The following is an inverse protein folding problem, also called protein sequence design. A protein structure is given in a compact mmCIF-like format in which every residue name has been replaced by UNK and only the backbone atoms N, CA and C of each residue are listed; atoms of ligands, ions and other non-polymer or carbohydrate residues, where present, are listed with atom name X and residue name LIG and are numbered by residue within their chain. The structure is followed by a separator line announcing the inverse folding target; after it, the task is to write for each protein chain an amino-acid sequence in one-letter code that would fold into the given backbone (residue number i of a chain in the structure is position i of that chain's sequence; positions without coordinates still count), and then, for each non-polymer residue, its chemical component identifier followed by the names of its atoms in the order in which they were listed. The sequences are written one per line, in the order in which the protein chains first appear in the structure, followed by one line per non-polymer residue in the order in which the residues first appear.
data_IF_132553132611
#
_entry.id   IF_132553132611
#
_cell.length_a   1.000
_cell.length_b   1.000
_cell.length_c   1.000
_cell.angle_alpha   90.00
_cell.angle_beta   90.00
_cell.angle_gamma   90.00
#
_symmetry.space_group_name_H-M   'P 1'
#
loop_
_entity.id
_entity.type
_entity.pdbx_description
1 polymer ?
#
# COMPACT_ATOMS: atom_id res chain seq x y z
N UNK A 1 21.05 18.11 7.58
CA UNK A 1 20.60 18.08 9.21
C UNK A 1 20.68 17.43 10.23
N UNK A 2 21.20 18.36 10.68
CA UNK A 2 21.83 16.94 12.11
C UNK A 2 20.37 16.36 12.19
N UNK A 3 20.46 15.21 13.39
CA UNK A 3 19.16 14.72 13.79
C UNK A 3 18.82 15.26 15.03
N UNK A 4 17.65 15.48 15.67
CA UNK A 4 17.44 16.27 17.01
C UNK A 4 17.49 15.42 17.78
N UNK A 5 19.11 15.03 18.00
CA UNK A 5 19.23 15.08 19.99
C UNK A 5 18.04 15.58 20.46
N UNK A 6 17.61 14.94 21.06
CA UNK A 6 16.49 15.08 22.57
C UNK A 6 17.72 14.99 23.48
N UNK A 7 17.46 16.38 23.64
CA UNK A 7 18.14 16.23 24.82
C UNK A 7 17.19 16.52 26.25
N UNK A 8 17.48 15.28 26.71
CA UNK A 8 16.54 15.29 27.73
C UNK A 8 17.00 15.60 29.22
N UNK A 9 17.09 16.93 29.21
CA UNK A 9 18.12 17.66 30.04
C UNK A 9 16.74 17.46 31.71
N UNK A 10 16.67 16.30 31.88
CA UNK A 10 16.54 15.43 33.28
C UNK A 10 17.33 15.51 34.00
N UNK A 11 18.20 15.91 34.73
CA UNK A 11 19.07 15.71 35.66
C UNK A 11 18.75 14.97 37.03
N UNK A 12 18.49 12.98 36.46
CA UNK A 12 17.84 12.35 37.62
C UNK A 12 19.20 12.36 38.06
N UNK A 13 19.24 12.21 39.81
CA UNK A 13 20.29 11.47 40.49
C UNK A 13 20.17 10.44 40.82
N UNK A 14 21.20 9.37 40.15
CA UNK A 14 21.52 8.24 40.28
C UNK A 14 22.58 7.64 41.21
N UNK A 15 22.24 6.71 41.82
CA UNK A 15 23.50 6.05 42.99
C UNK A 15 24.42 5.62 42.08
N UNK A 16 26.12 5.17 42.61
CA UNK A 16 26.59 4.13 41.97
C UNK A 16 26.23 2.81 42.10
N UNK A 17 25.07 2.48 42.94
CA UNK A 17 24.78 1.25 43.45
C UNK A 17 23.87 1.08 42.47
N UNK A 18 22.73 1.48 41.87
CA UNK A 18 22.09 1.64 40.77
C UNK A 18 22.64 1.82 39.43
N UNK A 19 23.51 2.41 39.49
CA UNK A 19 24.47 2.15 37.94
C UNK A 19 25.20 0.68 37.85
N UNK A 20 25.74 0.23 39.14
CA UNK A 20 26.51 -0.76 38.90
C UNK A 20 24.97 -2.14 38.32
N UNK A 21 24.00 -2.00 38.82
CA UNK A 21 23.05 -2.92 38.30
C UNK A 21 22.85 -2.53 37.05
N UNK A 22 23.10 -1.75 36.18
CA UNK A 22 23.32 -1.80 34.91
C UNK A 22 24.37 -1.86 33.60
N UNK A 23 25.37 -2.21 34.49
CA UNK A 23 26.70 -2.45 33.55
C UNK A 23 27.19 -4.21 34.09
N UNK A 24 26.82 -4.46 34.70
CA UNK A 24 27.03 -5.88 35.26
C UNK A 24 28.24 -5.88 36.36
N UNK A 25 28.69 -7.29 36.38
CA UNK A 25 29.64 -8.15 37.72
C UNK A 25 31.12 -7.65 37.01
N UNK A 26 31.11 -7.37 35.90
CA UNK A 26 32.79 -7.71 35.27
C UNK A 26 33.66 -6.29 35.35
N UNK A 27 32.63 -5.21 34.95
CA UNK A 27 33.63 -3.89 35.93
C UNK A 27 32.52 -2.27 36.42
N UNK A 28 32.26 -3.10 37.82
CA UNK A 28 31.73 -2.13 38.78
C UNK A 28 32.46 -0.82 39.23
N UNK A 29 31.70 0.31 39.09
CA UNK A 29 32.20 1.43 40.17
C UNK A 29 32.50 1.01 41.10
N UNK A 30 33.76 1.70 41.63
CA UNK A 30 33.98 0.82 43.36
C UNK A 30 33.02 2.01 44.08
N UNK A 31 32.89 1.43 45.09
CA UNK A 31 31.87 2.01 46.20
C UNK A 31 33.02 2.52 47.57
N UNK A 32 32.15 3.85 47.96
CA UNK A 32 33.14 4.58 48.70
C UNK A 32 33.76 3.72 50.01
N UNK A 33 34.70 3.64 50.12
CA UNK A 33 35.53 3.27 51.38
C UNK A 33 34.14 3.52 53.01
N UNK A 34 34.74 2.91 53.57
CA UNK A 34 33.79 2.83 55.06
C UNK A 34 34.33 4.75 55.63
N UNK A 35 34.87 4.66 55.76
CA UNK A 35 35.71 5.96 56.66
C UNK A 35 34.92 7.33 55.61
N UNK A 36 35.05 7.13 54.35
CA UNK A 36 34.66 8.20 53.54
C UNK A 36 32.92 8.10 53.09
N UNK A 37 32.26 7.04 53.64
CA UNK A 37 30.52 6.86 53.57
C UNK A 37 29.75 7.66 54.33
N UNK A 38 30.88 7.81 55.96
CA UNK A 38 30.13 8.30 57.16
C UNK A 38 29.70 9.66 56.49
N UNK A 39 30.19 10.45 55.98
CA UNK A 39 30.10 11.69 55.51
C UNK A 39 29.78 12.41 53.84
N UNK A 40 30.35 11.46 53.21
CA UNK A 40 29.97 11.49 51.86
C UNK A 40 29.50 10.59 51.04
N UNK A 41 28.60 10.46 50.20
CA UNK A 41 28.34 9.91 48.97
C UNK A 41 29.04 9.67 47.42
N UNK A 42 28.87 9.12 46.84
CA UNK A 42 29.09 8.85 45.72
C UNK A 42 27.46 9.05 44.52
N UNK A 43 27.79 9.89 43.65
CA UNK A 43 26.34 10.70 43.04
C UNK A 43 26.81 10.59 41.36
N UNK A 44 26.14 9.92 41.01
CA UNK A 44 26.03 10.26 39.14
C UNK A 44 24.97 10.76 38.81
N UNK A 45 24.90 11.98 38.26
CA UNK A 45 24.54 13.10 36.85
C UNK A 45 24.51 12.42 35.78
N UNK A 46 23.11 12.09 35.36
CA UNK A 46 23.27 11.81 33.63
C UNK A 46 23.22 12.99 32.97
N UNK A 47 24.24 13.12 31.76
CA UNK A 47 24.61 14.71 31.34
C UNK A 47 24.24 14.43 30.04
N UNK A 48 24.00 13.09 29.36
CA UNK A 48 23.11 13.37 28.16
C UNK A 48 23.17 11.25 27.69
N UNK A 49 22.16 11.04 26.89
CA UNK A 49 22.15 10.02 26.49
C UNK A 49 22.08 9.86 24.60
N UNK A 50 22.65 9.21 24.24
CA UNK A 50 22.88 8.80 23.01
C UNK A 50 22.13 7.55 22.29
N UNK A 51 20.99 7.56 22.27
CA UNK A 51 20.05 6.73 21.59
C UNK A 51 20.25 6.07 20.56
N UNK A 52 21.14 6.93 19.48
CA UNK A 52 21.34 6.34 18.46
C UNK A 52 22.63 5.24 18.55
N UNK A 53 23.40 5.46 19.36
CA UNK A 53 24.74 4.47 19.38
C UNK A 53 24.41 3.81 20.86
N UNK A 54 23.66 3.93 21.54
CA UNK A 54 23.18 3.03 22.87
C UNK A 54 24.21 3.41 24.07
N UNK A 55 24.58 4.54 24.21
CA UNK A 55 25.12 5.05 25.07
C UNK A 55 24.90 6.15 26.06
N UNK A 56 24.84 5.81 27.50
CA UNK A 56 25.02 7.26 28.51
C UNK A 56 25.80 7.72 29.19
N UNK A 57 26.27 9.03 28.81
CA UNK A 57 27.44 9.65 29.30
C UNK A 57 26.79 10.17 30.58
N UNK A 58 27.19 10.05 31.87
CA UNK A 58 27.27 10.02 33.43
C UNK A 58 28.38 10.54 33.64
N UNK A 59 28.44 11.72 34.75
CA UNK A 59 29.19 12.40 35.57
C UNK A 59 29.02 11.81 37.00
N UNK A 60 30.04 11.24 37.42
CA UNK A 60 30.36 10.48 38.96
C UNK A 60 31.47 11.38 39.47
N UNK A 61 30.80 11.79 40.57
CA UNK A 61 31.29 12.42 41.46
C UNK A 61 31.21 11.95 43.13
N UNK A 62 32.25 12.47 43.75
CA UNK A 62 32.31 12.28 45.74
C UNK A 62 31.73 13.76 46.08
N UNK A 63 30.31 13.62 46.85
CA UNK A 63 30.07 14.39 47.52
C UNK A 63 29.70 14.49 48.70
N UNK A 64 30.09 15.77 49.65
CA UNK A 64 29.28 15.36 51.15
C UNK A 64 27.69 15.59 50.96
N UNK A 65 27.37 14.51 52.50
CA UNK A 65 26.01 14.56 52.12
C UNK A 65 25.65 15.35 52.84
N UNK A 66 26.06 16.52 53.27
CA UNK A 66 25.22 18.11 53.47
C UNK A 66 25.11 18.78 52.49
N UNK A 67 25.49 17.75 51.32
CA UNK A 67 25.57 18.76 49.68
C UNK A 67 25.95 20.01 49.76
N UNK A 68 26.97 20.70 50.42
CA UNK A 68 27.66 21.87 50.61
C UNK A 68 29.16 21.51 49.49
N UNK A 69 29.31 20.41 48.75
CA UNK A 69 30.32 20.65 48.30
C UNK A 69 30.58 19.30 47.27
N UNK A 70 31.43 19.28 46.38
CA UNK A 70 31.61 18.08 45.54
C UNK A 70 33.11 17.83 45.40
N UNK A 71 34.24 16.68 44.84
CA UNK A 71 35.11 16.97 44.92
C UNK A 71 35.25 16.35 43.06
N UNK A 72 36.44 17.54 43.10
CA UNK A 72 37.08 17.05 42.03
C UNK A 72 38.61 15.85 42.18
N UNK A 73 38.90 15.54 40.84
CA UNK A 73 39.58 14.62 40.49
C UNK A 73 41.08 14.46 41.44
N UNK A 74 41.28 15.82 41.77
CA UNK A 74 42.76 16.39 42.35
C UNK A 74 42.35 16.40 43.77
N UNK A 75 41.19 16.06 44.45
CA UNK A 75 41.11 15.72 45.53
C UNK A 75 40.12 17.41 46.18
N UNK A 76 39.99 18.14 45.35
CA UNK A 76 39.79 19.44 45.67
C UNK A 76 38.19 19.65 45.80
N UNK A 77 38.02 20.34 46.90
CA UNK A 77 36.53 20.52 47.01
C UNK A 77 35.71 22.04 46.23
N UNK A 78 34.98 21.55 45.60
CA UNK A 78 34.29 23.45 44.59
C UNK A 78 32.68 22.78 44.72
N UNK A 79 31.99 24.04 45.14
CA UNK A 79 30.87 24.33 44.73
C UNK A 79 30.39 23.68 43.34
N UNK A 80 31.49 24.04 42.58
CA UNK A 80 30.92 23.95 41.04
C UNK A 80 30.57 22.41 40.24
N UNK A 81 29.98 21.93 40.05
CA UNK A 81 29.31 20.39 39.76
C UNK A 81 29.95 20.05 38.46
N UNK A 82 30.16 21.43 37.55
CA UNK A 82 30.76 21.10 36.40
C UNK A 82 32.61 20.97 36.34
N UNK A 83 33.46 21.22 37.65
CA UNK A 83 34.41 20.90 37.64
C UNK A 83 34.81 19.64 38.53
N UNK A 84 34.11 19.11 38.94
CA UNK A 84 33.28 18.04 40.18
C UNK A 84 33.81 16.16 39.49
N UNK A 85 34.58 15.64 39.73
CA UNK A 85 34.14 13.86 39.16
C UNK A 85 34.82 13.93 38.37
N UNK A 86 34.24 12.49 37.44
CA UNK A 86 34.91 12.14 36.43
C UNK A 86 33.78 11.64 35.26
N UNK A 87 33.24 12.18 34.09
CA UNK A 87 32.56 11.68 32.90
C UNK A 87 32.62 10.24 32.87
N UNK A 88 31.82 9.41 32.59
CA UNK A 88 32.52 8.22 31.94
C UNK A 88 31.08 8.19 31.12
N UNK A 89 31.66 6.73 29.91
CA UNK A 89 30.10 6.58 28.96
C UNK A 89 30.24 5.03 28.97
N UNK A 90 28.66 4.87 29.42
CA UNK A 90 28.21 3.29 29.11
C UNK A 90 27.72 2.98 28.12
N UNK A 91 28.12 1.74 27.51
CA UNK A 91 27.83 1.52 26.16
C UNK A 91 27.57 -0.03 26.10
N UNK A 92 26.86 -0.45 25.09
CA UNK A 92 26.12 -1.77 25.07
C UNK A 92 24.75 -1.87 25.24
N UNK A 93 24.28 -0.46 25.27
CA UNK A 93 22.67 -0.74 25.32
C UNK A 93 22.30 -1.20 23.81
N UNK A 94 20.67 -1.62 23.32
CA UNK A 94 20.52 -1.70 22.23
C UNK A 94 20.43 -0.25 21.91
N UNK A 95 21.28 0.38 20.76
CA UNK A 95 20.95 1.21 19.99
C UNK A 95 20.58 1.08 18.74
N UNK A 96 19.68 2.56 18.83
CA UNK A 96 18.72 2.53 17.03
C UNK A 96 19.84 1.25 16.11
N UNK A 97 20.96 2.38 16.15
CA UNK A 97 21.86 1.41 15.15
C UNK A 97 21.91 -0.05 14.91
N UNK A 98 22.06 -0.67 15.86
CA UNK A 98 22.29 -1.89 16.03
C UNK A 98 20.57 -2.52 15.69
N UNK A 99 19.62 -2.12 16.31
CA UNK A 99 18.26 -3.11 16.09
C UNK A 99 17.90 -2.41 14.80
N UNK A 100 18.33 -1.67 13.73
CA UNK A 100 17.96 -1.38 12.15
C UNK A 100 18.66 -2.68 11.59
N UNK A 101 20.26 -2.61 12.18
CA UNK A 101 20.64 -3.47 11.56
C UNK A 101 20.80 -5.23 11.63
N UNK A 102 20.04 -5.13 12.81
CA UNK A 102 19.58 -6.46 13.36
C UNK A 102 18.28 -6.95 12.45
N UNK A 103 17.54 -5.93 12.48
CA UNK A 103 16.23 -5.85 11.23
C UNK A 103 16.46 -6.25 10.16
N UNK A 104 17.38 -5.91 9.09
CA UNK A 104 17.89 -5.98 7.73
C UNK A 104 18.02 -7.53 7.98
N UNK A 105 18.83 -7.30 8.73
CA UNK A 105 19.88 -9.16 8.83
C UNK A 105 19.00 -9.81 8.69
N UNK A 106 17.50 -9.59 9.51
CA UNK A 106 16.71 -10.91 9.93
C UNK A 106 15.93 -10.92 8.66
N UNK A 107 15.64 -9.91 7.95
CA UNK A 107 14.70 -10.19 6.59
C UNK A 107 16.12 -10.66 5.54
N UNK A 108 17.04 -10.35 5.58
CA UNK A 108 17.88 -10.42 4.43
C UNK A 108 18.47 -12.35 4.38
N UNK A 109 18.00 -12.77 6.03
CA UNK A 109 17.87 -14.62 5.83
C UNK A 109 17.34 -15.28 5.29
N UNK A 110 16.20 -14.37 4.57
CA UNK A 110 15.70 -15.12 2.95
C UNK A 110 14.70 -13.64 2.52
N UNK A 111 14.79 -13.34 1.43
CA UNK A 111 14.72 -13.15 0.52
C UNK A 111 13.31 -12.98 -0.74
N UNK A 112 13.24 -14.85 -0.48
CA UNK A 112 12.34 -14.85 -1.37
C UNK A 112 11.35 -16.25 -0.92
N UNK A 113 10.18 -15.36 -0.73
CA UNK A 113 8.92 -16.22 0.00
C UNK A 113 7.94 -16.61 -1.28
N UNK A 114 7.58 -18.35 -0.98
CA UNK A 114 6.34 -19.23 -1.63
C UNK A 114 5.18 -18.38 -1.25
N UNK A 115 4.52 -18.04 -2.05
CA UNK A 115 3.14 -17.86 -1.44
C UNK A 115 2.27 -19.12 -1.63
N UNK A 116 2.79 -20.24 -2.13
CA UNK A 116 2.08 -21.29 -1.88
C UNK A 116 0.92 -21.67 -0.26
N UNK A 117 -0.10 -21.40 0.05
CA UNK A 117 -1.05 -21.62 1.12
C UNK A 117 -2.23 -22.45 0.80
N UNK A 118 -2.63 -22.78 1.36
CA UNK A 118 -3.70 -23.65 1.59
C UNK A 118 -4.78 -23.03 1.14
N UNK A 119 -4.70 -21.29 0.85
CA UNK A 119 -5.45 -20.52 0.27
C UNK A 119 -4.57 -19.69 -0.98
N UNK A 120 -5.68 -20.37 -2.24
CA UNK A 120 -5.48 -19.94 -3.50
C UNK A 120 -5.73 -18.40 -3.81
N UNK A 121 -4.62 -17.70 -3.73
CA UNK A 121 -4.95 -16.03 -3.93
C UNK A 121 -4.54 -16.23 -5.37
N UNK A 122 -5.05 -15.55 -6.37
CA UNK A 122 -5.15 -15.23 -7.67
C UNK A 122 -3.93 -13.91 -7.43
N UNK A 123 -2.65 -13.79 -8.76
CA UNK A 123 -1.61 -13.29 -8.43
C UNK A 123 -1.90 -11.90 -8.38
N UNK A 124 -2.49 -11.78 -9.52
CA UNK A 124 -3.50 -9.78 -9.55
C UNK A 124 -3.79 -9.20 -8.49
N UNK A 125 -4.42 -9.91 -7.58
CA UNK A 125 -5.12 -9.94 -6.33
C UNK A 125 -3.86 -9.03 -5.36
N UNK A 126 -2.45 -10.15 -5.19
CA UNK A 126 -1.36 -9.76 -4.66
C UNK A 126 -1.14 -8.47 -5.35
N UNK A 127 -0.57 -8.58 -6.44
CA UNK A 127 0.27 -7.66 -6.78
C UNK A 127 -0.41 -6.01 -6.60
N UNK A 128 -1.92 -5.77 -6.74
CA UNK A 128 -2.52 -4.72 -6.78
C UNK A 128 -2.98 -4.07 -5.01
N UNK A 129 -3.03 -5.32 -4.47
CA UNK A 129 -3.24 -5.22 -2.61
C UNK A 129 -1.59 -4.58 -2.27
N UNK A 130 -0.59 -5.01 -2.53
CA UNK A 130 0.73 -4.47 -1.86
C UNK A 130 0.83 -3.71 -2.99
N UNK A 131 0.38 -2.99 -4.24
CA UNK A 131 0.86 -1.84 -4.93
C UNK A 131 0.31 -0.56 -4.38
N UNK A 132 -0.81 -0.96 -4.20
CA UNK A 132 -1.60 0.02 -3.42
C UNK A 132 -1.42 0.31 -2.01
N UNK A 133 -1.00 -0.71 -1.05
CA UNK A 133 -0.58 -0.35 -0.03
C UNK A 133 0.87 0.50 -0.54
N UNK A 134 2.17 -0.02 -1.51
CA UNK A 134 3.02 0.95 -1.34
C UNK A 134 2.82 2.28 -2.18
N UNK A 135 1.51 2.60 -2.48
CA UNK A 135 1.40 3.85 -3.13
C UNK A 135 0.28 4.65 -2.02
N UNK A 136 -0.20 4.19 -0.56
CA UNK A 136 -0.05 4.62 0.77
C UNK A 136 0.67 5.84 1.49
N UNK A 137 -0.10 6.55 1.66
CA UNK A 137 1.11 7.79 2.36
C UNK A 137 1.24 7.62 3.68
N UNK A 138 0.63 6.87 4.49
CA UNK A 138 1.10 6.15 5.60
C UNK A 138 0.14 5.22 5.67
N UNK A 139 1.45 3.59 5.57
CA UNK A 139 1.41 2.15 5.56
C UNK A 139 1.59 2.03 6.84
N UNK A 140 0.18 0.98 7.59
CA UNK A 140 0.42 0.46 8.85
C UNK A 140 0.52 -0.95 8.27
N UNK A 141 1.07 -1.77 9.81
CA UNK A 141 1.19 -2.89 9.55
C UNK A 141 1.55 -4.04 8.16
N UNK A 142 2.58 -3.20 7.16
CA UNK A 142 3.21 -3.52 6.48
C UNK A 142 3.49 -4.99 6.58
N UNK A 143 4.08 -5.95 7.13
CA UNK A 143 4.96 -7.13 7.34
C UNK A 143 3.74 -8.25 7.79
N UNK A 144 2.53 -7.59 8.41
CA UNK A 144 1.41 -8.52 8.72
C UNK A 144 0.50 -8.14 6.88
N UNK A 145 0.31 -7.40 6.48
CA UNK A 145 -0.39 -7.23 5.29
C UNK A 145 0.66 -8.52 3.80
N UNK A 146 1.87 -8.54 4.19
CA UNK A 146 2.79 -8.94 3.36
C UNK A 146 2.62 -10.87 3.79
N UNK A 147 2.68 -10.82 4.93
CA UNK A 147 2.37 -12.22 5.67
C UNK A 147 1.13 -12.79 5.64
N UNK A 148 0.16 -12.25 5.73
CA UNK A 148 -1.04 -12.53 5.01
C UNK A 148 -1.12 -13.99 3.53
N UNK A 149 -0.30 -13.34 2.99
CA UNK A 149 -0.15 -14.50 1.69
C UNK A 149 0.95 -15.40 1.64
N UNK A 150 1.52 -15.39 2.77
CA UNK A 150 2.64 -16.69 3.25
C UNK A 150 1.65 -17.90 3.80
N UNK A 151 2.28 -18.61 3.91
CA UNK A 151 1.94 -19.47 4.59
C UNK A 151 2.03 -19.62 6.07
N UNK A 152 1.13 -20.19 6.55
CA UNK A 152 0.68 -20.01 8.38
C UNK A 152 2.43 -20.79 8.88
N UNK A 153 3.39 -21.80 8.74
CA UNK A 153 4.57 -21.44 9.07
C UNK A 153 5.29 -20.75 9.29
N UNK A 154 5.68 -20.16 11.04
CA UNK A 154 6.41 -19.01 11.47
C UNK A 154 7.78 -18.74 10.51
N UNK A 155 8.30 -20.41 10.24
CA UNK A 155 9.95 -20.03 9.41
C UNK A 155 9.53 -19.79 7.88
N UNK A 156 8.54 -19.17 7.38
CA UNK A 156 8.40 -18.90 6.73
C UNK A 156 7.53 -17.29 6.31
N UNK A 157 7.38 -16.96 7.04
CA UNK A 157 6.74 -15.44 7.46
C UNK A 157 7.99 -14.41 7.96
N UNK A 158 7.39 -13.16 7.37
CA UNK A 158 8.74 -12.19 7.52
C UNK A 158 8.70 -11.99 8.82
N UNK A 159 9.90 -11.38 9.38
CA UNK A 159 9.73 -11.14 11.01
C UNK A 159 9.61 -9.32 11.02
N UNK A 160 8.26 -9.47 12.26
CA UNK A 160 8.00 -8.30 12.50
C UNK A 160 8.83 -6.95 12.87
N UNK A 161 8.68 -6.01 12.28
CA UNK A 161 9.41 -4.91 13.08
C UNK A 161 9.71 -4.78 14.35
N UNK A 162 11.00 -4.56 15.32
CA UNK A 162 11.58 -4.82 16.38
C UNK A 162 10.57 -3.93 17.55
N UNK A 163 10.22 -4.32 18.03
CA UNK A 163 8.95 -3.33 19.25
C UNK A 163 9.89 -2.45 20.08
N UNK A 164 11.15 -2.56 19.92
CA UNK A 164 11.99 -1.16 20.45
C UNK A 164 11.76 0.20 19.23
N UNK A 165 12.05 -0.75 18.30
CA UNK A 165 11.98 0.59 17.22
C UNK A 165 10.25 0.99 16.92
N UNK A 166 9.39 0.24 17.29
CA UNK A 166 8.29 0.74 17.45
C UNK A 166 8.12 1.49 18.35
N UNK A 167 8.41 1.65 19.35
CA UNK A 167 8.21 2.41 20.26
C UNK A 167 8.66 3.54 20.15
N UNK A 168 9.94 3.32 19.79
CA UNK A 168 10.39 4.80 18.82
C UNK A 168 9.74 5.54 17.58
N UNK A 169 8.81 4.69 17.15
CA UNK A 169 8.14 5.52 15.90
C UNK A 169 8.53 5.25 14.84
N UNK A 170 9.56 4.07 14.53
CA UNK A 170 9.95 3.74 13.56
C UNK A 170 8.68 2.49 12.74
N UNK A 171 8.74 2.88 11.09
CA UNK A 171 7.59 1.56 10.93
C UNK A 171 8.23 1.05 9.34
N UNK A 172 7.84 0.33 9.09
CA UNK A 172 8.14 -0.21 7.94
C UNK A 172 7.10 0.17 6.85
N UNK A 173 7.89 0.52 5.46
CA UNK A 173 7.25 0.99 4.19
C UNK A 173 7.87 -0.10 3.28
N UNK A 174 6.54 -0.23 2.47
CA UNK A 174 7.01 -1.34 0.79
C UNK A 174 6.85 -0.36 -0.21
N UNK A 175 7.90 -0.42 -0.33
CA UNK A 175 8.31 0.57 -1.96
C UNK A 175 8.24 -0.31 -3.07
N UNK A 176 8.59 -0.37 -4.22
CA UNK A 176 8.44 -0.48 -5.49
C UNK A 176 8.18 -2.10 -5.69
N UNK A 177 6.72 -1.97 -5.48
CA UNK A 177 5.95 -3.01 -6.30
C UNK A 177 5.68 -3.57 -7.50
N UNK A 178 6.82 -4.53 -7.74
CA UNK A 178 6.94 -4.65 -9.62
C UNK A 178 6.48 -6.00 -9.94
N UNK A 179 5.82 -6.54 -10.68
CA UNK A 179 5.61 -7.72 -11.71
C UNK A 179 7.11 -8.60 -12.75
N UNK A 180 7.28 -9.93 -12.36
CA UNK A 180 8.69 -10.36 -13.31
C UNK A 180 7.91 -11.30 -13.53
N UNK A 181 7.85 -11.72 -14.99
CA UNK A 181 7.69 -13.09 -15.22
C UNK A 181 8.92 -13.44 -15.45
N UNK A 182 9.01 -15.09 -14.88
CA UNK A 182 9.91 -15.84 -15.42
C UNK A 182 9.76 -16.56 -16.72
N UNK A 183 11.05 -17.11 -17.53
CA UNK A 183 11.32 -17.46 -18.40
C UNK A 183 10.52 -18.88 -19.08
N UNK A 184 9.77 -19.41 -17.80
CA UNK A 184 9.38 -20.48 -17.31
C UNK A 184 7.61 -20.34 -17.19
N UNK A 185 7.03 -19.62 -17.41
CA UNK A 185 5.84 -18.94 -17.58
C UNK A 185 5.43 -18.54 -15.70
N UNK A 186 6.53 -18.56 -14.88
CA UNK A 186 6.01 -18.09 -13.36
C UNK A 186 5.86 -16.89 -13.30
N UNK A 187 4.59 -16.49 -12.26
CA UNK A 187 4.91 -14.67 -12.21
C UNK A 187 5.83 -14.76 -10.76
N UNK A 188 6.46 -13.56 -10.29
CA UNK A 188 7.29 -13.17 -9.46
C UNK A 188 6.62 -11.84 -9.11
N UNK A 189 6.36 -11.52 -7.96
CA UNK A 189 6.59 -10.16 -7.30
C UNK A 189 7.59 -9.40 -6.47
N UNK A 190 8.20 -8.69 -7.52
CA UNK A 190 9.25 -8.23 -6.96
C UNK A 190 8.70 -7.05 -5.59
N UNK A 191 9.58 -6.74 -4.44
CA UNK A 191 8.52 -5.91 -4.04
C UNK A 191 10.00 -5.38 -2.84
N UNK A 192 10.07 -4.20 -2.47
CA UNK A 192 10.83 -3.74 -1.65
C UNK A 192 11.08 -3.09 -0.42
N UNK A 193 11.74 -3.65 1.10
CA UNK A 193 11.14 -3.19 2.32
C UNK A 193 12.24 -2.17 2.88
N UNK A 194 11.70 -1.25 3.13
CA UNK A 194 12.41 -0.17 4.18
C UNK A 194 12.13 0.19 5.57
N UNK A 195 12.63 0.97 6.23
CA UNK A 195 12.31 1.18 7.88
C UNK A 195 12.37 3.14 7.40
N UNK A 196 11.15 3.49 7.95
CA UNK A 196 11.95 5.32 8.02
C UNK A 196 11.62 5.51 9.50
N UNK A 197 12.08 6.54 10.12
CA UNK A 197 12.12 7.21 11.51
C UNK A 197 10.75 7.84 11.53
N UNK A 198 10.18 8.30 13.22
CA UNK A 198 9.33 8.95 13.30
C UNK A 198 9.17 10.07 12.34
N UNK A 199 10.31 10.66 11.83
CA UNK A 199 10.45 12.27 10.87
C UNK A 199 10.02 11.32 9.50
N UNK A 200 9.58 10.24 9.48
CA UNK A 200 9.31 9.74 7.72
C UNK A 200 10.27 9.60 6.99
N UNK A 201 11.27 9.68 7.52
CA UNK A 201 13.05 9.93 6.72
C UNK A 201 13.59 8.04 6.71
N UNK A 202 13.79 7.80 5.63
CA UNK A 202 13.92 6.40 5.69
C UNK A 202 15.30 6.22 5.62
N UNK A 203 15.63 4.77 6.63
CA UNK A 203 16.85 5.17 7.59
C UNK A 203 17.26 3.54 6.28
N UNK A 204 18.69 3.74 6.34
CA UNK A 204 19.48 2.54 6.01
C UNK A 204 20.32 1.94 6.82
N UNK A 205 20.62 0.72 6.99
CA UNK A 205 21.22 -0.59 7.88
C UNK A 205 22.45 -0.32 7.91
N UNK A 206 23.35 0.49 7.83
CA UNK A 206 24.80 1.59 7.46
C UNK A 206 24.66 2.77 8.58
N UNK A 207 23.11 3.52 8.03
CA UNK A 207 22.57 4.68 8.60
C UNK A 207 23.37 6.16 7.74
N UNK A 208 23.84 5.11 6.34
CA UNK A 208 24.52 6.23 5.62
C UNK A 208 22.84 7.10 5.48
N UNK A 209 22.99 8.27 4.25
CA UNK A 209 21.87 9.14 3.83
C UNK A 209 21.77 8.40 2.81
N UNK A 210 20.17 7.60 1.69
CA UNK A 210 19.81 7.21 1.14
C UNK A 210 20.02 7.90 -0.20
N UNK A 211 21.21 7.27 -1.04
CA UNK A 211 21.20 7.83 -2.43
C UNK A 211 19.75 7.73 -3.19
N UNK A 212 18.41 8.66 -3.06
CA UNK A 212 17.52 8.12 -3.61
C UNK A 212 17.60 7.35 -5.39
N UNK A 213 18.54 7.66 -5.57
CA UNK A 213 19.06 6.81 -7.28
C UNK A 213 19.05 5.68 -7.37
N UNK A 214 19.28 5.32 -6.16
CA UNK A 214 20.32 3.61 -6.26
C UNK A 214 19.59 3.03 -5.23
N UNK A 215 19.84 3.00 -4.53
CA UNK A 215 19.38 2.42 -2.57
C UNK A 215 17.74 2.47 -2.75
N UNK A 216 16.97 1.09 -2.99
CA UNK A 216 15.08 1.39 -2.92
C UNK A 216 14.58 0.91 -1.62
N UNK A 217 15.40 0.47 -0.50
CA UNK A 217 14.87 -0.94 0.36
C UNK A 217 15.86 -1.82 -0.14
N UNK A 218 15.54 -3.14 1.26
CA UNK A 218 15.76 -4.22 1.22
C UNK A 218 14.41 -5.04 0.08
N UNK A 219 15.46 -5.93 -1.05
CA UNK A 219 14.55 -6.76 -2.04
C UNK A 219 14.11 -7.63 -1.53
N UNK A 220 13.31 -8.06 -2.07
CA UNK A 220 12.45 -9.24 -1.28
C UNK A 220 11.24 -9.37 -2.77
N UNK A 221 11.08 -11.07 -2.72
CA UNK A 221 10.99 -11.95 -3.75
C UNK A 221 9.46 -12.61 -3.27
N UNK A 222 7.97 -12.17 -4.05
CA UNK A 222 7.06 -13.86 -3.57
C UNK A 222 6.95 -14.31 -5.01
N UNK A 223 7.10 -15.68 -5.17
CA UNK A 223 7.18 -16.35 -5.89
C UNK A 223 6.03 -17.84 -5.44
N UNK A 224 5.92 -18.61 -6.64
CA UNK A 224 4.70 -19.58 -6.87
C UNK A 224 3.46 -19.31 -6.68
N UNK A 225 2.97 -18.56 -6.88
CA UNK A 225 1.74 -18.30 -7.32
C UNK A 225 1.28 -19.52 -8.13
N UNK A 226 -0.05 -19.77 -8.11
CA UNK A 226 -0.78 -20.43 -8.45
C UNK A 226 -1.23 -20.01 -10.04
N UNK A 227 -1.50 -20.91 -10.31
CA UNK A 227 -1.89 -20.39 -12.57
C UNK A 227 -3.13 -20.05 -12.74
N UNK A 228 -3.34 -18.78 -13.13
CA UNK A 228 -4.53 -17.80 -13.18
C UNK A 228 -6.28 -18.32 -13.99
N UNK A 229 -5.61 -19.13 -15.03
CA UNK A 229 -6.04 -18.72 -15.91
C UNK A 229 -7.61 -19.29 -15.81
N UNK A 230 -8.17 -20.01 -14.40
CA UNK A 230 -9.64 -19.94 -14.17
C UNK A 230 -10.26 -18.93 -13.14
N UNK A 231 -9.11 -17.95 -12.91
CA UNK A 231 -9.58 -16.96 -11.56
C UNK A 231 -9.92 -15.80 -12.29
N UNK A 232 -9.99 -15.17 -14.04
CA UNK A 232 -10.08 -13.89 -14.70
C UNK A 232 -11.51 -14.36 -14.26
N UNK A 233 -12.48 -15.11 -15.01
CA UNK A 233 -14.28 -14.86 -14.56
C UNK A 233 -14.07 -15.20 -13.07
N UNK A 234 -13.37 -15.32 -12.05
CA UNK A 234 -13.85 -15.45 -10.46
C UNK A 234 -14.25 -13.92 -10.03
N UNK A 235 -13.39 -12.84 -10.88
CA UNK A 235 -13.96 -11.88 -10.36
C UNK A 235 -14.84 -11.32 -9.79
N UNK A 236 -16.05 -10.73 -8.35
CA UNK A 236 -17.50 -10.65 -8.37
C UNK A 236 -17.51 -9.23 -9.28
N UNK A 237 -18.64 -9.23 -10.38
CA UNK A 237 -19.35 -8.10 -10.58
C UNK A 237 -20.67 -7.78 -10.23
N UNK A 238 -20.32 -6.24 -9.94
CA UNK A 238 -21.52 -5.27 -9.74
C UNK A 238 -22.19 -4.74 -10.54
N UNK A 239 -23.35 -4.58 -10.56
CA UNK A 239 -24.01 -3.94 -11.86
C UNK A 239 -24.98 -2.73 -10.46
N UNK A 240 -25.10 -1.48 -11.34
CA UNK A 240 -25.75 -0.32 -10.59
C UNK A 240 -26.30 0.48 -11.45
N UNK A 241 -27.81 0.90 -11.62
CA UNK A 241 -27.98 2.07 -12.62
C UNK A 241 -27.60 3.52 -11.71
N UNK A 242 -26.94 4.03 -12.37
CA UNK A 242 -26.49 5.68 -11.94
C UNK A 242 -28.04 6.60 -12.41
N UNK A 243 -28.74 7.57 -11.99
CA UNK A 243 -29.17 8.47 -12.48
C UNK A 243 -28.11 9.44 -13.23
N UNK A 244 -28.56 10.15 -14.82
CA UNK A 244 -27.30 10.85 -15.11
C UNK A 244 -28.03 12.12 -16.01
N UNK A 245 -28.12 13.35 -16.09
CA UNK A 245 -28.16 13.99 -16.79
C UNK A 245 -27.55 14.52 -18.11
N UNK A 246 -27.90 14.59 -19.35
CA UNK A 246 -26.95 14.74 -20.85
C UNK A 246 -28.12 16.10 -21.50
N UNK A 247 -27.28 17.16 -21.71
CA UNK A 247 -27.85 18.38 -21.75
C UNK A 247 -29.48 18.57 -21.51
N UNK A 248 -29.42 18.39 -20.18
CA UNK A 248 -30.99 19.23 -19.61
C UNK A 248 -31.68 17.62 -19.37
N UNK A 249 -31.65 16.73 -20.13
CA UNK A 249 -32.53 15.58 -20.35
C UNK A 249 -32.19 14.17 -19.21
N UNK A 250 -33.01 13.65 -18.30
CA UNK A 250 -32.80 12.50 -17.29
C UNK A 250 -32.44 11.42 -18.27
N UNK A 251 -31.62 10.77 -17.60
CA UNK A 251 -31.62 8.95 -18.19
C UNK A 251 -30.59 8.44 -17.27
N UNK A 252 -30.50 7.01 -16.93
CA UNK A 252 -29.65 5.95 -16.15
C UNK A 252 -28.36 6.09 -17.20
N UNK A 253 -27.28 5.60 -16.58
CA UNK A 253 -26.00 4.91 -16.87
C UNK A 253 -25.84 3.62 -16.28
N UNK A 254 -25.33 2.42 -16.97
CA UNK A 254 -25.55 1.54 -16.08
C UNK A 254 -23.94 0.99 -15.72
N UNK A 255 -23.28 1.69 -14.34
CA UNK A 255 -21.68 1.28 -14.32
C UNK A 255 -22.26 -0.39 -13.63
N UNK A 256 -21.38 -0.50 -14.16
CA UNK A 256 -20.48 -2.07 -14.02
C UNK A 256 -19.43 -2.07 -13.38
N UNK A 257 -19.22 -2.50 -12.19
CA UNK A 257 -17.61 -2.62 -11.15
C UNK A 257 -16.95 -3.85 -10.84
N UNK A 258 -16.04 -3.80 -11.17
CA UNK A 258 -15.48 -5.26 -10.45
C UNK A 258 -14.80 -5.06 -9.08
N UNK A 259 -15.36 -6.32 -8.59
CA UNK A 259 -14.50 -5.94 -6.92
C UNK A 259 -12.89 -5.89 -6.98
N UNK A 260 -12.47 -5.22 -6.23
CA UNK A 260 -11.31 -4.96 -5.98
C UNK A 260 -10.14 -4.15 -6.97
N UNK A 261 -10.99 -3.72 -7.93
CA UNK A 261 -10.50 -3.51 -9.11
C UNK A 261 -10.69 -1.90 -8.99
N UNK A 262 -10.18 -0.80 -8.38
CA UNK A 262 -10.64 0.91 -7.98
C UNK A 262 -10.09 1.77 -9.28
N UNK A 263 -8.94 1.05 -10.13
CA UNK A 263 -8.79 2.29 -11.06
C UNK A 263 -8.88 1.97 -12.35
N UNK A 264 -9.30 3.40 -13.26
CA UNK A 264 -9.45 2.81 -14.34
C UNK A 264 -8.38 1.88 -14.89
N UNK A 265 -7.00 2.11 -15.11
CA UNK A 265 -6.18 1.26 -15.77
C UNK A 265 -6.04 -0.30 -15.23
N UNK A 266 -6.67 -0.36 -13.86
CA UNK A 266 -6.71 -1.31 -13.50
C UNK A 266 -8.08 -2.70 -14.09
N UNK A 267 -8.95 -2.01 -14.11
CA UNK A 267 -9.85 -2.36 -15.50
C UNK A 267 -9.56 -2.51 -16.60
N UNK A 268 -8.79 -1.29 -17.39
CA UNK A 268 -8.11 -1.66 -18.58
C UNK A 268 -7.46 -2.97 -18.55
N UNK A 269 -6.55 -3.41 -17.73
CA UNK A 269 -5.79 -4.46 -17.78
C UNK A 269 -6.50 -5.66 -17.66
N UNK A 270 -7.49 -5.86 -16.53
CA UNK A 270 -8.54 -6.76 -16.91
C UNK A 270 -9.36 -7.26 -18.30
N UNK A 271 -9.87 -5.95 -18.44
CA UNK A 271 -10.36 -6.22 -20.40
C UNK A 271 -9.85 -6.60 -20.92
N UNK A 272 -8.68 -6.41 -20.80
CA UNK A 272 -7.54 -7.00 -21.87
C UNK A 272 -6.88 -7.75 -21.84
N UNK A 273 -6.91 -8.61 -21.00
CA UNK A 273 -6.75 -10.06 -20.63
C UNK A 273 -7.99 -11.04 -20.29
N UNK A 274 -9.20 -10.11 -20.49
CA UNK A 274 -10.46 -11.35 -20.94
C UNK A 274 -10.31 -10.92 -22.40
N UNK A 275 -10.29 -10.34 -22.98
CA UNK A 275 -10.06 -10.04 -24.65
C UNK A 275 -8.73 -10.87 -25.15
N UNK A 276 -8.17 -10.62 -24.73
CA UNK A 276 -6.59 -11.91 -25.41
C UNK A 276 -6.68 -13.51 -25.01
N UNK A 277 -7.55 -13.54 -23.68
CA UNK A 277 -8.23 -15.01 -23.47
C UNK A 277 -9.39 -15.26 -24.42
N UNK A 278 -9.76 -14.71 -25.30
CA UNK A 278 -10.82 -14.94 -25.83
C UNK A 278 -12.18 -15.27 -24.75
N UNK A 279 -12.55 -14.66 -24.19
CA UNK A 279 -13.64 -14.98 -22.59
C UNK A 279 -14.64 -14.05 -23.01
N UNK A 280 -14.97 -12.78 -23.73
CA UNK A 280 -15.65 -12.02 -23.76
C UNK A 280 -16.92 -12.68 -23.46
N UNK A 281 -17.56 -13.24 -24.29
CA UNK A 281 -18.70 -14.21 -24.16
C UNK A 281 -18.91 -14.83 -22.98
N UNK A 282 -18.01 -14.91 -21.96
CA UNK A 282 -18.28 -15.20 -20.38
C UNK A 282 -18.49 -14.25 -19.85
N UNK A 283 -17.37 -13.38 -19.87
CA UNK A 283 -17.47 -11.81 -19.23
C UNK A 283 -18.91 -11.59 -19.34
N UNK A 284 -19.49 -11.48 -20.83
CA UNK A 284 -20.71 -10.94 -21.03
C UNK A 284 -22.18 -11.58 -20.22
N UNK A 285 -22.00 -12.93 -19.69
CA UNK A 285 -22.78 -13.72 -19.56
C UNK A 285 -22.56 -13.38 -18.04
N UNK A 286 -21.39 -13.47 -17.38
CA UNK A 286 -21.30 -12.63 -15.84
C UNK A 286 -22.12 -11.62 -15.32
N UNK A 287 -22.15 -10.44 -16.55
CA UNK A 287 -22.65 -9.00 -16.37
C UNK A 287 -23.67 -8.63 -16.33
N UNK A 288 -24.45 -10.06 -17.06
CA UNK A 288 -25.93 -10.08 -17.84
C UNK A 288 -26.31 -10.55 -16.40
N UNK A 289 -25.64 -11.37 -15.36
CA UNK A 289 -26.28 -11.75 -13.87
C UNK A 289 -26.14 -10.96 -13.42
N UNK A 290 -25.25 -10.01 -13.13
CA UNK A 290 -25.19 -9.08 -12.17
C UNK A 290 -25.89 -8.08 -12.49
N UNK A 291 -26.47 -7.55 -13.57
CA UNK A 291 -27.87 -6.37 -13.85
C UNK A 291 -29.06 -6.86 -13.84
N UNK A 292 -29.26 -8.32 -13.53
CA UNK A 292 -30.44 -8.76 -13.24
C UNK A 292 -30.84 -8.85 -11.79
N UNK A 293 -29.38 -8.97 -11.28
CA UNK A 293 -29.46 -9.06 -9.82
C UNK A 293 -28.96 -7.53 -9.39
N UNK A 294 -28.58 -6.94 -9.47
CA UNK A 294 -28.66 -5.26 -9.59
C UNK A 294 -29.76 -4.42 -9.34
N UNK A 295 -30.45 -4.65 -10.60
CA UNK A 295 -32.10 -4.87 -10.63
C UNK A 295 -32.89 -5.14 -9.58
N UNK A 296 -32.84 -6.10 -9.04
CA UNK A 296 -33.67 -6.86 -7.76
C UNK A 296 -33.28 -6.04 -6.66
N UNK A 297 -32.23 -5.84 -6.22
CA UNK A 297 -31.94 -5.09 -4.83
C UNK A 297 -31.81 -3.25 -5.23
N UNK A 298 -31.89 -2.54 -5.99
CA UNK A 298 -32.11 -1.37 -6.01
C UNK A 298 -34.15 -1.27 -6.43
N UNK A 299 -34.82 -2.06 -6.82
CA UNK A 299 -36.00 -1.77 -6.79
C UNK A 299 -36.76 -3.22 -6.13
N UNK A 300 -37.08 -3.11 -4.91
CA UNK A 300 -37.21 -4.04 -4.59
C UNK A 300 -38.59 -5.02 -4.11
N UNK A 301 -39.20 -4.38 -5.57
CA UNK A 301 -40.36 -4.92 -5.96
C UNK A 301 -40.36 -6.09 -6.76
N UNK A 302 -40.23 -7.50 -6.30
CA UNK A 302 -40.19 -8.80 -7.13
C UNK A 302 -41.25 -8.64 -8.16
N UNK A 303 -42.34 -8.41 -8.01
CA UNK A 303 -43.62 -8.74 -8.93
C UNK A 303 -43.18 -8.07 -10.19
N UNK A 304 -42.50 -6.72 -10.59
CA UNK A 304 -41.97 -6.79 -11.68
C UNK A 304 -40.84 -6.75 -12.14
N UNK A 305 -40.49 -7.89 -11.90
CA UNK A 305 -38.91 -8.36 -12.69
C UNK A 305 -38.69 -8.00 -13.96
N UNK A 306 -38.27 -6.63 -14.79
CA UNK A 306 -37.91 -6.30 -15.80
C UNK A 306 -36.45 -6.16 -16.14
N UNK A 307 -35.94 -6.23 -15.91
CA UNK A 307 -34.33 -6.02 -15.89
C UNK A 307 -34.26 -5.10 -17.33
N UNK A 308 -34.75 -6.11 -18.12
CA UNK A 308 -34.58 -5.77 -19.91
C UNK A 308 -35.69 -4.42 -20.31
N UNK A 309 -36.57 -4.36 -19.53
CA UNK A 309 -37.57 -3.02 -19.65
C UNK A 309 -36.87 -1.91 -19.38
N UNK A 310 -35.86 -1.77 -18.10
CA UNK A 310 -35.67 -0.46 -17.43
C UNK A 310 -34.01 -0.33 -18.19
N UNK A 311 -33.45 -1.50 -18.79
CA UNK A 311 -32.18 -0.90 -19.38
C UNK A 311 -33.10 -0.37 -21.06
N UNK A 312 -34.15 -0.70 -21.71
CA UNK A 312 -34.71 -0.44 -22.99
C UNK A 312 -35.49 1.47 -22.62
N UNK A 313 -35.61 1.26 -21.60
CA UNK A 313 -36.24 3.03 -21.27
C UNK A 313 -35.59 3.86 -20.84
N UNK A 314 -34.35 3.17 -19.79
CA UNK A 314 -33.59 4.88 -19.41
C UNK A 314 -32.05 4.28 -19.00
N UNK A 315 -31.32 3.28 -19.93
CA UNK A 315 -30.34 3.48 -20.26
C UNK A 315 -29.92 4.12 -21.29
N UNK A 316 -29.18 4.96 -21.41
CA UNK A 316 -28.60 5.88 -22.63
C UNK A 316 -26.60 5.13 -22.43
N UNK A 317 -26.00 4.84 -21.61
CA UNK A 317 -24.92 4.95 -21.70
C UNK A 317 -24.38 3.57 -20.38
N UNK A 318 -23.13 2.73 -20.52
CA UNK A 318 -22.79 1.88 -19.96
C UNK A 318 -21.45 2.38 -19.17
N UNK A 319 -20.76 2.46 -18.22
CA UNK A 319 -19.59 2.55 -17.79
C UNK A 319 -19.30 1.65 -17.09
N UNK A 320 -17.89 1.50 -17.42
CA UNK A 320 -17.32 0.07 -16.80
C UNK A 320 -15.61 0.98 -16.44
N UNK A 321 -15.94 2.37 -15.94
CA UNK A 321 -14.79 2.84 -14.83
C UNK A 321 -14.69 3.15 -14.18
N UNK A 322 -14.26 2.91 -12.64
CA UNK A 322 -14.62 2.95 -11.28
C UNK A 322 -14.19 4.15 -11.14
N UNK A 323 -13.29 5.19 -11.57
CA UNK A 323 -13.34 6.03 -11.16
C UNK A 323 -14.56 7.47 -11.83
N UNK A 324 -15.39 6.82 -12.84
CA UNK A 324 -16.47 7.87 -12.99
C UNK A 324 -17.54 8.13 -12.12
N UNK A 325 -17.43 9.29 -11.70
CA UNK A 325 -18.37 9.75 -10.86
C UNK A 325 -19.51 11.06 -11.63
N UNK A 326 -19.40 11.49 -12.61
CA UNK A 326 -20.34 12.62 -13.00
C UNK A 326 -21.27 12.13 -13.16
N UNK A 327 -22.59 12.76 -12.95
CA UNK A 327 -24.14 12.99 -13.53
C UNK A 327 -24.43 13.99 -14.04
N UNK A 328 -23.59 14.66 -14.44
CA UNK A 328 -24.23 15.59 -15.63
C UNK A 328 -23.35 16.13 -16.14
N UNK A 329 -23.66 15.88 -17.74
CA UNK A 329 -22.69 15.90 -19.10
C UNK A 329 -23.28 17.21 -19.73
N UNK A 330 -22.67 18.11 -20.21
CA UNK A 330 -22.78 18.82 -21.08
C UNK A 330 -22.82 18.82 -22.44
N UNK A 331 -22.86 17.67 -22.66
CA UNK A 331 -22.28 17.06 -23.90
C UNK A 331 -23.30 16.40 -24.33
N UNK A 332 -23.51 16.06 -25.72
CA UNK A 332 -24.81 15.49 -26.26
C UNK A 332 -24.30 13.64 -26.42
N UNK A 333 -22.81 13.34 -26.40
CA UNK A 333 -22.74 11.85 -26.48
C UNK A 333 -21.47 11.17 -25.68
N UNK A 334 -21.94 10.54 -24.78
CA UNK A 334 -20.66 10.49 -23.86
C UNK A 334 -19.15 9.41 -24.03
N UNK A 335 -19.99 8.76 -25.30
CA UNK A 335 -19.12 8.13 -26.20
C UNK A 335 -17.58 9.03 -26.62
N UNK A 336 -16.38 8.43 -26.41
CA UNK A 336 -14.92 9.00 -26.70
C UNK A 336 -15.05 8.91 -28.29
N UNK A 337 -16.28 9.36 -28.91
CA UNK A 337 -15.86 9.78 -30.55
C UNK A 337 -14.39 10.20 -30.92
N UNK A 338 -13.90 11.14 -30.36
CA UNK A 338 -12.63 12.09 -30.84
C UNK A 338 -11.67 10.74 -30.93
N UNK A 339 -11.22 9.83 -30.29
CA UNK A 339 -9.83 8.84 -29.97
C UNK A 339 -10.77 7.30 -30.32
N UNK A 340 -12.23 6.95 -30.63
CA UNK A 340 -12.76 5.82 -30.62
C UNK A 340 -11.78 4.60 -30.64
N UNK A 341 -10.99 4.71 -28.76
CA UNK A 341 -10.04 4.40 -28.26
C UNK A 341 -10.56 2.99 -27.62
N UNK A 342 -11.44 3.45 -26.84
CA UNK A 342 -12.06 2.58 -25.57
C UNK A 342 -11.47 2.90 -24.18
N UNK A 343 -10.65 3.77 -24.27
CA UNK A 343 -9.65 4.46 -23.27
C UNK A 343 -11.04 4.93 -22.06
N UNK A 344 -11.87 5.17 -22.35
CA UNK A 344 -12.73 6.05 -20.97
C UNK A 344 -13.34 4.70 -20.67
N UNK A 345 -13.50 3.83 -21.21
CA UNK A 345 -14.34 2.41 -20.55
C UNK A 345 -15.53 2.96 -20.80
N UNK A 346 -15.92 3.43 -21.18
CA UNK A 346 -17.87 4.15 -21.81
C UNK A 346 -18.19 3.23 -23.22
N UNK A 347 -19.29 2.59 -23.15
CA UNK A 347 -20.23 1.81 -23.73
C UNK A 347 -21.96 2.66 -24.27
N UNK A 348 -21.81 2.53 -25.57
CA UNK A 348 -23.20 3.59 -25.78
C UNK A 348 -22.98 4.88 -25.43
N UNK A 349 -24.19 5.76 -25.20
CA UNK A 349 -24.15 7.06 -25.08
C UNK A 349 -23.74 7.76 -26.53
N UNK A 350 -24.75 7.56 -27.16
CA UNK A 350 -24.85 7.92 -28.87
C UNK A 350 -25.81 7.25 -29.43
N UNK A 351 -25.71 7.95 -30.72
CA UNK A 351 -27.26 7.95 -31.19
C UNK A 351 -27.19 6.48 -32.25
N UNK A 352 -28.60 6.44 -32.49
CA UNK A 352 -28.67 4.48 -33.37
C UNK A 352 -27.96 4.53 -35.10
N UNK A 353 -27.86 6.17 -35.06
CA UNK A 353 -27.41 6.01 -36.61
C UNK A 353 -26.01 5.90 -36.61
N UNK A 354 -25.63 5.73 -37.55
CA UNK A 354 -24.10 5.82 -38.04
C UNK A 354 -23.14 6.64 -36.95
N UNK A 355 -22.31 6.12 -36.29
CA UNK A 355 -21.59 7.43 -35.73
C UNK A 355 -20.09 7.85 -36.52
N UNK A 356 -20.25 8.94 -37.04
CA UNK A 356 -19.05 9.33 -37.90
C UNK A 356 -18.33 10.65 -37.04
N UNK A 357 -17.07 10.06 -37.14
CA UNK A 357 -15.86 11.11 -36.24
C UNK A 357 -14.94 11.84 -37.74
N UNK A 358 -15.10 12.88 -38.45
CA UNK A 358 -14.23 13.56 -39.08
C UNK A 358 -14.61 12.66 -40.38
N UNK A 359 -16.08 12.24 -41.23
CA UNK A 359 -16.65 11.89 -41.63
C UNK A 359 -16.33 10.67 -42.15
N UNK A 360 -15.56 9.54 -41.12
CA UNK A 360 -15.57 8.18 -40.77
C UNK A 360 -16.56 7.51 -39.78
N UNK A 361 -17.06 6.51 -40.72
CA UNK A 361 -17.99 6.05 -40.03
C UNK A 361 -17.07 4.93 -38.58
N UNK A 362 -16.68 5.42 -37.23
CA UNK A 362 -16.37 4.53 -36.42
C UNK A 362 -17.34 4.00 -35.99
N UNK A 363 -18.93 3.92 -35.53
CA UNK A 363 -19.90 2.35 -35.39
C UNK A 363 -20.84 2.43 -36.56
N UNK A 364 -20.83 1.25 -36.97
CA UNK A 364 -22.20 0.93 -38.20
C UNK A 364 -23.28 0.77 -37.21
N UNK A 365 -24.30 1.44 -38.09
CA UNK A 365 -26.11 1.65 -37.62
C UNK A 365 -26.60 -0.26 -37.69
N UNK A 366 -25.74 -0.91 -38.10
CA UNK A 366 -26.15 -2.42 -38.37
C UNK A 366 -25.63 -3.38 -36.53
N UNK A 367 -24.51 -2.68 -36.73
CA UNK A 367 -23.64 -2.90 -34.88
C UNK A 367 -24.12 -2.62 -34.14
N UNK A 368 -25.17 -1.04 -34.03
CA UNK A 368 -25.46 -0.28 -32.75
C UNK A 368 -26.36 -1.25 -32.18
N UNK A 369 -26.51 -0.95 -30.45
CA UNK A 369 -27.07 -1.68 -29.78
C UNK A 369 -27.74 -0.38 -29.10
N UNK A 370 -27.95 0.86 -29.98
CA UNK A 370 -28.86 1.50 -29.10
C UNK A 370 -29.93 1.67 -30.22
N UNK A 371 -31.37 1.94 -29.53
CA UNK A 371 -32.49 2.27 -29.86
C UNK A 371 -33.12 3.71 -29.72
N UNK A 372 -33.92 4.31 -30.56
CA UNK A 372 -34.58 5.68 -30.24
C UNK A 372 -36.27 4.60 -29.12
N UNK A 373 -36.25 5.42 -27.99
CA UNK A 373 -37.59 5.41 -27.52
C UNK A 373 -38.21 6.37 -26.52
N UNK A 374 -39.25 6.86 -27.01
CA UNK A 374 -39.75 8.16 -26.16
C UNK A 374 -39.21 9.51 -26.33
N UNK A 375 -38.77 9.22 -27.81
CA UNK A 375 -37.61 10.37 -28.16
C UNK A 375 -36.37 10.76 -27.95
N UNK A 376 -35.88 9.28 -27.25
CA UNK A 376 -34.64 9.59 -26.20
C UNK A 376 -33.58 8.05 -27.07
N UNK A 377 -32.23 8.50 -27.22
CA UNK A 377 -31.71 6.93 -27.22
C UNK A 377 -30.91 6.80 -26.40
N UNK A 378 -31.80 5.11 -26.10
CA UNK A 378 -31.28 4.06 -25.26
C UNK A 378 -30.90 2.34 -25.56
N UNK A 379 -30.33 2.26 -24.77
CA UNK A 379 -29.92 0.50 -25.07
C UNK A 379 -30.67 0.18 -25.43
N UNK A 380 -30.62 -0.91 -26.32
CA UNK A 380 -31.96 -1.85 -27.13
C UNK A 380 -32.05 -3.02 -25.85
N UNK A 381 -32.05 -3.13 -24.70
CA UNK A 381 -32.54 -4.35 -23.69
C UNK A 381 -30.95 -4.91 -23.47
N UNK A 382 -30.75 -6.04 -23.30
CA UNK A 382 -29.42 -7.09 -22.92
C UNK A 382 -29.19 -7.04 -24.49
N UNK A 383 -30.04 -7.27 -25.16
CA UNK A 383 -28.91 -7.69 -26.94
C UNK A 383 -28.62 -6.45 -27.19
N UNK A 384 -28.60 -5.14 -26.86
CA UNK A 384 -27.87 -4.04 -26.95
C UNK A 384 -26.55 -3.62 -26.03
N UNK A 385 -27.00 -4.11 -25.45
CA UNK A 385 -26.12 -3.96 -24.20
C UNK A 385 -25.11 -5.07 -24.65
N UNK A 386 -25.13 -6.29 -25.42
CA UNK A 386 -23.89 -7.16 -25.11
C UNK A 386 -23.36 -6.45 -26.75
N UNK A 387 -23.93 -5.88 -27.56
CA UNK A 387 -23.31 -5.15 -28.54
C UNK A 387 -22.42 -3.70 -28.41
N UNK A 388 -22.81 -3.37 -27.57
CA UNK A 388 -21.98 -2.20 -27.36
C UNK A 388 -21.05 -2.54 -26.80
N UNK A 389 -20.83 -3.34 -25.82
CA UNK A 389 -20.08 -3.89 -24.84
C UNK A 389 -19.22 -4.85 -25.59
N UNK A 390 -19.51 -5.52 -26.71
CA UNK A 390 -18.13 -6.33 -27.83
C UNK A 390 -17.61 -5.04 -28.75
N UNK A 391 -18.31 -4.47 -29.19
CA UNK A 391 -18.00 -3.12 -29.97
C UNK A 391 -17.19 -2.18 -29.63
N UNK A 392 -16.93 -2.12 -27.97
CA UNK A 392 -15.79 -1.78 -26.84
C UNK A 392 -15.31 -1.84 -26.93
N UNK A 393 -14.91 -3.73 -26.67
CA UNK A 393 -13.95 -4.63 -26.49
C UNK A 393 -13.39 -5.22 -27.70
N UNK A 394 -13.94 -4.71 -28.81
CA UNK A 394 -13.20 -4.31 -30.04
C UNK A 394 -12.09 -3.42 -30.74
N UNK A 395 -12.41 -2.21 -29.58
CA UNK A 395 -11.25 -1.27 -29.84
C UNK A 395 -9.92 -1.34 -29.46
N UNK A 396 -8.98 -0.56 -29.99
CA UNK A 396 -7.66 -0.72 -30.03
C UNK A 396 -7.23 -0.74 -28.73
N UNK A 397 -7.73 0.49 -27.76
CA UNK A 397 -7.33 0.12 -26.33
C UNK A 397 -7.46 -1.87 -25.50
N UNK A 398 -8.20 -2.17 -26.37
CA UNK A 398 -7.71 -3.59 -25.73
C UNK A 398 -7.70 -4.57 -26.69
N UNK A 399 -7.04 -4.10 -28.13
CA UNK A 399 -6.27 -5.20 -29.18
C UNK A 399 -4.95 -4.54 -28.91
N UNK A 400 -4.46 -3.51 -28.06
CA UNK A 400 -3.03 -3.06 -28.20
C UNK A 400 -2.34 -4.14 -27.34
N UNK A 401 -1.20 -4.21 -27.86
CA UNK A 401 -0.21 -5.14 -26.89
C UNK A 401 0.93 -4.54 -26.46
N UNK A 402 1.49 -3.15 -26.42
CA UNK A 402 2.07 -2.19 -25.70
C UNK A 402 2.21 -2.72 -24.16
N UNK A 403 1.82 -2.51 -23.40
CA UNK A 403 2.05 -2.76 -21.97
C UNK A 403 1.13 -4.27 -21.59
N UNK A 404 1.49 -5.38 -22.22
CA UNK A 404 1.28 -7.17 -22.46
C UNK A 404 1.88 -7.67 -20.80
N UNK A 405 3.40 -6.99 -21.22
CA UNK A 405 4.29 -7.48 -19.86
C UNK A 405 3.81 -6.68 -18.91
N UNK A 406 3.67 -5.66 -18.63
CA UNK A 406 3.02 -4.78 -17.40
C UNK A 406 1.56 -5.25 -16.55
N UNK A 407 1.07 -6.12 -17.32
CA UNK A 407 -0.33 -6.63 -17.26
C UNK A 407 -0.36 -7.70 -16.19
N UNK A 408 -1.35 -7.31 -14.94
CA UNK A 408 -0.74 -8.67 -13.77
C UNK A 408 -2.18 -9.86 -14.16
N UNK A 409 -2.55 -9.63 -15.04
CA UNK A 409 -3.98 -10.59 -15.68
C UNK A 409 -3.14 -11.68 -16.18
N UNK A 410 -2.29 -11.13 -17.04
CA UNK A 410 -2.08 -11.75 -18.40
C UNK A 410 -0.46 -12.77 -18.24
N UNK A 411 -0.44 -13.11 -16.92
CA UNK A 411 0.96 -13.71 -16.87
C UNK A 411 0.57 -15.63 -16.51
#
# INVERSE_FOLDING_TARGET
MLFPTQIINQSWKVTVPEINSWIGEETPIPLLPNELSKTNESVALELHADDREGTITLKIFVSKKDNTGHYATSGELSTNKEKSGKTVTLSGFAGEKNLIQEQYSAWAQNTTFNVQSNQTYPFWKVYFDLKNLSNESNQTDVISKINHYLPENNAQKLKPLNQSLQARQYQVKLAQVGLNRLTNGQNELNLNLLIKNGDNQVVKEDFSKPNEQSWVGLPIKLTNFATNETNLLNIPIKARFAPITTKGKKSDRLDISFENLITKQQVTWYLKAIVRKNKVDELLKKIKSSVEEGYKIQYKDERKWRPNAKINDDVFAISLNPEEKMINYNVDKLYDLKTNSGANLIAGGHEHNDVTFNNMKIITKNDNGIKLRKNLWRIDGITGLNKELKNLFSLSTFKDQTDDNANPFLG
#
